data_IF_396752413285
#
_entry.id   IF_396752413285
#
_cell.length_a   1.000
_cell.length_b   1.000
_cell.length_c   1.000
_cell.angle_alpha   90.00
_cell.angle_beta   90.00
_cell.angle_gamma   90.00
#
_symmetry.space_group_name_H-M   'P 1'
#
loop_
_entity.id
_entity.type
_entity.pdbx_description
1 polymer ?
#
# COMPACT_ATOMS: atom_id res chain seq x y z
N UNK A 1 67.69 -2.23 55.60
CA UNK A 1 66.16 -2.22 56.41
C UNK A 1 64.99 -2.27 54.74
N UNK A 2 64.99 -3.40 54.20
CA UNK A 2 63.72 -3.41 53.50
C UNK A 2 62.90 -3.31 53.32
N UNK A 3 62.14 -1.96 52.97
CA UNK A 3 60.45 -2.24 52.81
C UNK A 3 59.85 -3.04 52.15
N UNK A 4 58.94 -3.84 52.38
CA UNK A 4 58.08 -4.53 51.66
C UNK A 4 56.59 -4.16 50.93
N UNK A 5 56.65 -3.21 49.59
CA UNK A 5 55.57 -2.94 49.45
C UNK A 5 54.44 -4.41 48.88
N UNK A 6 53.62 -4.25 49.27
CA UNK A 6 52.58 -5.16 49.01
C UNK A 6 51.84 -4.86 47.86
N UNK A 7 51.46 -5.61 46.92
CA UNK A 7 50.80 -5.66 45.73
C UNK A 7 49.47 -5.43 45.74
N UNK A 8 48.91 -3.65 45.32
CA UNK A 8 47.39 -3.71 45.56
C UNK A 8 46.25 -4.72 44.66
N UNK A 9 45.43 -5.38 45.25
CA UNK A 9 44.82 -6.41 44.75
C UNK A 9 43.29 -5.51 44.37
N UNK A 10 43.36 -4.36 43.47
CA UNK A 10 42.46 -3.69 42.96
C UNK A 10 42.14 -3.68 41.45
N UNK A 11 42.32 -4.48 40.78
CA UNK A 11 42.10 -4.69 38.91
C UNK A 11 41.64 -6.06 38.89
N UNK A 12 41.22 -6.94 39.71
CA UNK A 12 40.66 -7.99 39.21
C UNK A 12 39.02 -7.72 39.11
N UNK A 13 38.13 -7.09 39.96
CA UNK A 13 36.80 -7.11 40.34
C UNK A 13 35.92 -6.03 39.17
N UNK A 14 36.79 -5.15 38.53
CA UNK A 14 36.00 -4.58 37.43
C UNK A 14 36.02 -5.06 35.89
N UNK A 15 36.36 -6.23 35.56
CA UNK A 15 36.20 -6.77 34.04
C UNK A 15 34.74 -7.79 34.50
N UNK A 16 34.15 -7.93 35.60
CA UNK A 16 33.06 -9.40 35.27
C UNK A 16 32.09 -8.07 34.95
N UNK A 17 31.31 -6.64 36.20
CA UNK A 17 30.54 -6.66 35.89
C UNK A 17 30.06 -5.47 34.30
N UNK A 18 30.87 -5.61 33.04
CA UNK A 18 31.02 -5.15 31.94
C UNK A 18 29.97 -6.33 31.03
N UNK A 19 29.94 -7.48 31.26
CA UNK A 19 29.57 -8.57 30.20
C UNK A 19 27.80 -9.28 30.64
N UNK A 20 27.18 -8.62 31.95
CA UNK A 20 26.09 -8.68 32.09
C UNK A 20 24.54 -7.65 31.29
N UNK A 21 25.23 -6.99 30.59
CA UNK A 21 24.63 -5.28 30.36
C UNK A 21 24.27 -5.50 28.78
N UNK A 22 24.79 -6.64 28.05
CA UNK A 22 25.10 -6.43 26.37
C UNK A 22 23.50 -7.70 25.81
N UNK A 23 22.36 -8.43 26.83
CA UNK A 23 21.55 -8.93 26.70
C UNK A 23 20.41 -9.11 26.55
N UNK A 24 20.03 -7.84 26.59
CA UNK A 24 18.60 -7.10 26.59
C UNK A 24 17.50 -6.73 25.82
N UNK A 25 18.60 -6.46 24.26
CA UNK A 25 18.47 -5.41 23.46
C UNK A 25 17.35 -6.25 21.73
N UNK A 26 16.74 -7.80 22.49
CA UNK A 26 16.60 -8.28 21.33
C UNK A 26 14.82 -8.29 21.29
N UNK A 27 14.81 -6.83 21.32
CA UNK A 27 13.21 -5.97 21.29
C UNK A 27 12.59 -7.04 19.79
N UNK A 28 12.20 -8.18 19.79
CA UNK A 28 11.21 -8.31 18.76
C UNK A 28 10.52 -6.73 18.14
N UNK A 29 10.50 -5.69 17.25
CA UNK A 29 9.85 -5.11 16.68
C UNK A 29 9.05 -5.72 15.89
N UNK A 30 7.69 -5.91 16.62
CA UNK A 30 6.56 -6.26 16.03
C UNK A 30 6.02 -4.95 15.35
N UNK A 31 6.29 -5.11 13.95
CA UNK A 31 5.45 -3.93 13.07
C UNK A 31 4.12 -4.10 13.11
N UNK A 32 3.82 -3.21 14.12
CA UNK A 32 2.33 -2.72 13.64
C UNK A 32 1.85 -2.34 12.61
N UNK A 33 1.54 -3.12 11.66
CA UNK A 33 1.29 -2.71 10.62
C UNK A 33 -0.23 -2.13 10.46
N UNK A 34 -0.11 -0.07 10.27
CA UNK A 34 -1.18 0.43 10.91
C UNK A 34 -2.07 0.58 10.06
N UNK A 35 -3.55 0.16 10.00
CA UNK A 35 -4.41 -0.21 9.12
C UNK A 35 -4.56 1.50 8.14
N UNK A 36 -4.14 0.91 7.11
CA UNK A 36 -4.59 2.30 6.03
C UNK A 36 -5.59 2.83 6.28
N UNK A 37 -5.53 4.40 6.39
CA UNK A 37 -6.78 5.17 6.39
C UNK A 37 -7.78 5.08 5.28
N UNK A 38 -8.98 4.59 5.69
CA UNK A 38 -10.33 4.12 4.72
C UNK A 38 -10.32 5.64 4.49
N UNK A 39 -9.75 5.57 2.64
CA UNK A 39 -10.33 6.80 2.32
C UNK A 39 -11.80 7.58 1.93
N UNK A 40 -12.60 8.49 2.43
CA UNK A 40 -14.05 8.48 2.55
C UNK A 40 -14.61 8.29 1.09
N UNK A 41 -15.83 7.45 1.12
CA UNK A 41 -16.30 7.21 -0.07
C UNK A 41 -17.02 8.64 0.12
N UNK A 42 -16.72 9.06 -1.73
CA UNK A 42 -17.42 10.80 -2.29
C UNK A 42 -19.02 9.78 -2.81
N UNK A 43 -20.10 10.62 -2.23
CA UNK A 43 -21.02 10.69 -3.05
C UNK A 43 -21.66 11.68 -4.29
N UNK A 44 -21.82 11.46 -5.13
CA UNK A 44 -22.56 12.47 -5.94
C UNK A 44 -23.68 12.47 -6.42
N UNK A 45 -24.52 13.63 -6.03
CA UNK A 45 -25.61 13.81 -6.31
C UNK A 45 -26.58 13.23 -7.79
N UNK A 46 -25.64 13.43 -8.71
CA UNK A 46 -25.77 13.56 -10.42
C UNK A 46 -25.55 12.31 -10.69
N UNK A 47 -26.24 11.85 -11.65
CA UNK A 47 -25.57 10.91 -12.14
C UNK A 47 -24.61 10.79 -13.17
N UNK A 48 -24.40 9.90 -13.11
CA UNK A 48 -23.03 9.52 -14.34
C UNK A 48 -23.38 9.87 -15.57
N UNK A 49 -23.04 10.27 -16.98
CA UNK A 49 -23.17 10.20 -17.81
C UNK A 49 -23.07 8.27 -18.67
N UNK A 50 -23.87 8.17 -19.82
CA UNK A 50 -23.67 7.10 -20.57
C UNK A 50 -22.28 6.79 -20.81
N UNK A 51 -21.80 5.83 -20.38
CA UNK A 51 -20.21 5.50 -21.13
C UNK A 51 -19.49 5.53 -22.61
N UNK A 52 -19.37 6.69 -23.25
CA UNK A 52 -18.73 6.26 -24.62
C UNK A 52 -18.61 4.90 -25.03
N UNK A 53 -18.67 4.55 -26.01
CA UNK A 53 -18.46 3.27 -27.03
C UNK A 53 -17.03 3.98 -27.72
N UNK A 54 -16.11 3.37 -27.05
CA UNK A 54 -14.67 3.77 -27.40
C UNK A 54 -14.41 2.18 -28.66
N UNK A 55 -13.75 3.11 -29.39
CA UNK A 55 -13.12 2.30 -30.44
C UNK A 55 -11.63 1.56 -29.70
N UNK A 56 -12.11 -0.08 -29.54
CA UNK A 56 -10.78 -0.34 -28.83
C UNK A 56 -9.73 -1.11 -30.05
N UNK A 57 -8.77 -0.54 -29.80
CA UNK A 57 -7.56 -0.84 -30.84
C UNK A 57 -6.81 -2.20 -30.98
N UNK A 58 -6.19 -2.42 -31.73
CA UNK A 58 -5.16 -3.31 -31.96
C UNK A 58 -4.75 -4.00 -30.72
N UNK A 59 -4.55 -4.80 -29.93
CA UNK A 59 -3.70 -5.04 -28.65
C UNK A 59 -2.13 -4.99 -29.19
N UNK A 60 -1.53 -4.40 -28.39
CA UNK A 60 0.17 -4.68 -28.66
C UNK A 60 0.84 -5.70 -28.80
N UNK A 61 0.31 -6.00 -27.67
CA UNK A 61 1.02 -7.76 -27.92
C UNK A 61 0.29 -8.97 -27.39
N UNK A 62 0.86 -10.29 -27.04
CA UNK A 62 0.03 -11.26 -26.63
C UNK A 62 0.26 -10.64 -25.00
N UNK A 63 -1.14 -11.13 -24.59
CA UNK A 63 -1.35 -11.34 -22.93
C UNK A 63 -1.62 -9.70 -22.37
N UNK A 64 -2.23 -8.62 -23.52
CA UNK A 64 -2.83 -8.04 -23.20
C UNK A 64 -4.14 -7.54 -22.86
N UNK A 65 -4.87 -6.95 -21.96
CA UNK A 65 -6.43 -6.72 -21.35
C UNK A 65 -6.77 -5.36 -21.52
N UNK A 66 -7.88 -5.41 -22.62
CA UNK A 66 -8.24 -3.67 -22.72
C UNK A 66 -9.21 -3.55 -21.33
N UNK A 67 -8.62 -2.20 -20.61
CA UNK A 67 -8.80 -1.82 -19.79
C UNK A 67 -9.85 -0.53 -20.04
N UNK A 68 -11.07 -0.74 -20.43
CA UNK A 68 -12.18 -0.35 -20.35
C UNK A 68 -12.38 1.23 -20.00
N UNK A 69 -12.32 2.62 -20.32
CA UNK A 69 -13.20 3.63 -20.42
C UNK A 69 -14.46 3.89 -19.56
N UNK A 70 -13.89 5.13 -18.31
CA UNK A 70 -14.89 5.22 -17.61
C UNK A 70 -15.21 6.80 -17.26
N UNK A 71 -16.47 7.46 -16.62
CA UNK A 71 -16.11 8.36 -16.08
C UNK A 71 -15.76 8.41 -14.59
N UNK A 72 -14.52 9.45 -14.33
CA UNK A 72 -13.86 9.32 -13.29
C UNK A 72 -15.01 11.25 -12.46
N UNK A 73 -14.94 11.04 -10.99
CA UNK A 73 -15.42 12.40 -10.74
C UNK A 73 -14.38 13.38 -9.96
N UNK A 74 -14.80 14.53 -10.98
CA UNK A 74 -13.10 15.40 -10.29
C UNK A 74 -13.57 16.39 -8.97
N UNK A 75 -14.46 16.35 -8.69
CA UNK A 75 -15.23 17.09 -7.49
C UNK A 75 -16.27 18.20 -8.18
N UNK A 76 -16.57 18.27 -9.23
CA UNK A 76 -16.95 20.07 -9.54
C UNK A 76 -17.76 18.54 -10.81
N UNK A 77 -17.46 18.04 -12.24
CA UNK A 77 -17.78 17.35 -13.34
C UNK A 77 -17.54 15.69 -13.22
N UNK A 78 -18.03 15.38 -14.08
CA UNK A 78 -17.55 14.19 -15.13
C UNK A 78 -16.63 14.18 -15.86
N UNK A 79 -15.45 13.05 -15.87
CA UNK A 79 -14.34 13.24 -16.57
C UNK A 79 -14.48 11.95 -17.44
N UNK A 80 -14.05 12.08 -18.38
CA UNK A 80 -13.71 10.61 -18.91
C UNK A 80 -12.27 10.24 -18.98
N UNK A 81 -12.20 8.85 -18.52
CA UNK A 81 -10.73 8.39 -18.77
C UNK A 81 -10.72 7.11 -19.65
N UNK A 82 -9.85 7.50 -20.79
CA UNK A 82 -10.26 6.49 -21.99
C UNK A 82 -9.04 5.00 -21.23
N UNK A 83 -10.15 4.32 -21.52
CA UNK A 83 -9.22 2.90 -21.96
C UNK A 83 -7.94 2.62 -22.83
N UNK A 84 -7.22 2.14 -21.96
CA UNK A 84 -5.92 1.36 -22.37
C UNK A 84 -5.85 -0.32 -22.23
N UNK A 85 -5.05 -0.51 -23.06
CA UNK A 85 -4.31 -1.92 -23.14
C UNK A 85 -3.34 -1.81 -21.74
N UNK A 86 -3.13 -3.23 -21.00
CA UNK A 86 -2.62 -3.66 -19.85
C UNK A 86 -2.15 -4.69 -19.80
N UNK A 87 -0.93 -5.32 -19.33
CA UNK A 87 -0.33 -6.63 -18.76
C UNK A 87 -1.17 -6.83 -17.93
N UNK A 88 -2.04 -7.56 -17.21
CA UNK A 88 -2.68 -8.06 -16.17
C UNK A 88 -1.34 -8.05 -14.61
N UNK A 89 -1.58 -7.74 -13.62
CA UNK A 89 -1.02 -7.72 -12.53
C UNK A 89 -0.77 -8.83 -12.14
N UNK A 90 0.77 -9.56 -11.49
CA UNK A 90 1.24 -10.96 -11.42
C UNK A 90 0.47 -11.61 -10.55
N UNK A 91 -0.07 -12.72 -11.70
CA UNK A 91 -0.95 -14.03 -10.66
C UNK A 91 -2.41 -13.62 -11.32
N UNK A 92 -2.32 -12.87 -11.91
CA UNK A 92 -3.75 -12.58 -12.62
C UNK A 92 -4.36 -12.16 -14.03
N UNK A 93 -5.49 -12.57 -14.41
CA UNK A 93 -5.50 -12.63 -15.95
C UNK A 93 -6.57 -11.89 -16.42
N UNK A 94 -7.72 -11.82 -15.59
CA UNK A 94 -8.87 -10.80 -15.71
C UNK A 94 -9.36 -9.30 -15.66
N UNK A 95 -9.46 -8.51 -15.67
CA UNK A 95 -9.98 -7.04 -15.72
C UNK A 95 -11.41 -7.17 -15.49
N UNK A 96 -11.79 -6.93 -14.20
CA UNK A 96 -12.98 -6.79 -13.90
C UNK A 96 -12.88 -5.03 -13.54
N UNK A 97 -13.89 -4.33 -14.31
CA UNK A 97 -14.21 -2.88 -14.97
C UNK A 97 -15.22 -2.15 -13.89
N UNK A 98 -14.34 -1.24 -13.36
CA UNK A 98 -15.15 -0.09 -12.45
C UNK A 98 -16.51 0.30 -12.44
N UNK A 99 -17.42 0.62 -11.75
CA UNK A 99 -18.69 0.98 -11.77
C UNK A 99 -19.36 2.09 -11.02
N UNK A 100 -20.40 3.02 -11.43
CA UNK A 100 -20.84 4.10 -10.83
C UNK A 100 -22.11 2.82 -9.81
N UNK A 101 -21.79 3.14 -8.73
CA UNK A 101 -23.14 2.31 -7.76
C UNK A 101 -24.22 3.16 -7.53
N UNK A 102 -25.46 3.28 -7.66
CA UNK A 102 -26.28 4.18 -7.03
C UNK A 102 -26.48 3.57 -5.49
N UNK A 103 -26.59 4.37 -4.93
CA UNK A 103 -27.29 4.32 -3.41
C UNK A 103 -27.96 5.45 -3.04
N UNK A 104 -28.93 5.22 -1.70
CA UNK A 104 -30.06 6.52 -1.03
C UNK A 104 -28.94 8.10 -1.03
N UNK A 105 -27.79 8.05 -0.90
CA UNK A 105 -27.20 9.40 -0.45
C UNK A 105 -26.51 9.98 -2.26
N UNK A 106 -26.68 9.45 -3.58
CA UNK A 106 -26.05 10.12 -4.64
C UNK A 106 -25.18 8.28 -5.00
N UNK A 107 -24.76 8.60 -6.24
CA UNK A 107 -23.84 7.82 -6.80
C UNK A 107 -22.52 7.90 -6.16
N UNK A 108 -22.02 6.52 -5.91
CA UNK A 108 -20.48 6.69 -5.78
C UNK A 108 -19.80 5.45 -6.81
N UNK A 109 -18.20 5.44 -6.75
CA UNK A 109 -17.34 4.83 -7.87
C UNK A 109 -16.86 3.29 -7.11
N UNK A 110 -16.97 2.34 -7.56
CA UNK A 110 -16.60 1.14 -7.45
C UNK A 110 -15.33 1.08 -8.19
N UNK A 111 -13.91 1.45 -7.73
CA UNK A 111 -12.94 0.56 -8.88
C UNK A 111 -12.78 -0.87 -9.37
N UNK A 112 -12.38 -0.39 -10.28
CA UNK A 112 -12.12 -1.77 -11.51
C UNK A 112 -10.58 -2.91 -10.31
N UNK A 113 -10.92 -4.23 -10.76
CA UNK A 113 -9.51 -4.97 -10.36
C UNK A 113 -9.09 -5.55 -10.85
N UNK A 114 -7.79 -6.32 -11.06
CA UNK A 114 -7.23 -7.30 -11.65
C UNK A 114 -8.34 -8.86 -10.83
N UNK A 115 -8.20 -9.99 -11.68
CA UNK A 115 -8.58 -10.98 -10.70
C UNK A 115 -7.76 -12.40 -11.48
#
# INVERSE_FOLDING_TARGET
MPKLSLPSISLLTTALASIALASVLSGCVVAVRAPLPLLPVVYVDRAPPAAYNEVVTVAPGPGYVWVGGYYGWSGRDYLWNRGYWSLPARGYTTWNPGYWHRHDRGHYWVPGQWR
#
